data_IF_757130969043
#
_entry.id   IF_757130969043
#
_cell.length_a   1.000
_cell.length_b   1.000
_cell.length_c   1.000
_cell.angle_alpha   90.00
_cell.angle_beta   90.00
_cell.angle_gamma   90.00
#
_symmetry.space_group_name_H-M   'P 1'
#
loop_
_entity.id
_entity.type
_entity.pdbx_description
1 polymer ?
#
# COMPACT_ATOMS: atom_id res chain seq x y z
N UNK A 1 14.66 -6.73 24.02
CA UNK A 1 13.83 -7.28 23.34
C UNK A 1 13.82 -7.00 21.52
N UNK A 2 14.40 -8.02 20.63
CA UNK A 2 14.56 -7.57 19.14
C UNK A 2 13.05 -7.15 18.73
N UNK A 3 13.22 -6.28 17.74
CA UNK A 3 12.00 -5.57 17.30
C UNK A 3 11.57 -6.60 16.35
N UNK A 4 9.93 -6.50 15.83
CA UNK A 4 9.52 -7.38 14.35
C UNK A 4 8.79 -6.17 14.08
N UNK A 5 8.83 -7.05 12.45
CA UNK A 5 7.92 -6.54 11.92
C UNK A 5 6.82 -6.84 11.87
N UNK A 6 5.71 -5.70 11.33
CA UNK A 6 4.44 -6.43 11.26
C UNK A 6 4.01 -6.22 9.64
N UNK A 7 3.07 -7.20 9.22
CA UNK A 7 2.45 -7.39 7.92
C UNK A 7 0.88 -7.62 7.88
N UNK A 8 0.20 -6.40 7.10
CA UNK A 8 -1.19 -6.57 7.15
C UNK A 8 -1.79 -6.58 5.64
N UNK A 9 -2.14 -7.66 5.37
CA UNK A 9 -2.35 -8.07 4.18
C UNK A 9 -3.85 -7.71 3.82
N UNK A 10 -4.08 -6.47 3.25
CA UNK A 10 -5.67 -6.05 2.67
C UNK A 10 -5.42 -6.86 0.94
N UNK A 11 -6.46 -7.75 1.27
CA UNK A 11 -6.90 -8.41 0.33
C UNK A 11 -7.67 -7.99 -1.07
N UNK A 12 -8.07 -6.21 -1.17
CA UNK A 12 -8.55 -6.06 -2.13
C UNK A 12 -8.01 -5.39 -3.45
N UNK A 13 -8.74 -5.41 -4.57
CA UNK A 13 -8.23 -4.77 -6.15
C UNK A 13 -9.52 -4.36 -6.50
N UNK A 14 -9.32 -3.25 -7.24
CA UNK A 14 -10.25 -2.69 -7.86
C UNK A 14 -10.34 -3.03 -9.29
N UNK A 15 -9.20 -3.62 -9.82
CA UNK A 15 -9.66 -5.35 -10.95
C UNK A 15 -8.21 -5.87 -10.88
N UNK A 16 -8.28 -7.20 -10.43
CA UNK A 16 -7.12 -8.24 -10.82
C UNK A 16 -6.31 -8.01 -12.08
N UNK A 17 -4.98 -8.02 -11.58
CA UNK A 17 -4.26 -7.95 -13.15
C UNK A 17 -3.98 -9.60 -13.68
N UNK A 18 -3.90 -9.67 -14.76
CA UNK A 18 -3.94 -11.35 -15.46
C UNK A 18 -2.83 -11.68 -14.63
N UNK A 19 -1.75 -11.23 -14.99
CA UNK A 19 -0.69 -11.51 -14.14
C UNK A 19 -0.06 -12.07 -12.57
N UNK A 20 -0.97 -11.48 -11.89
CA UNK A 20 -1.14 -11.38 -10.55
C UNK A 20 -1.48 -12.71 -9.99
N UNK A 21 -0.87 -13.15 -9.18
CA UNK A 21 -0.96 -14.57 -8.49
C UNK A 21 -1.72 -14.27 -6.85
N UNK A 22 -1.42 -13.12 -6.41
CA UNK A 22 -1.50 -12.96 -4.60
C UNK A 22 -3.25 -12.62 -4.88
N UNK A 23 -3.31 -13.55 -3.60
CA UNK A 23 -4.52 -13.68 -2.85
C UNK A 23 -5.33 -12.19 -2.70
N UNK A 24 -6.32 -11.77 -3.50
CA UNK A 24 -7.38 -10.87 -3.62
C UNK A 24 -8.43 -10.92 -4.14
N UNK A 25 -9.37 -9.95 -3.28
CA UNK A 25 -10.57 -9.51 -4.26
C UNK A 25 -11.16 -8.77 -4.91
N UNK A 26 -12.42 -8.39 -5.46
CA UNK A 26 -12.53 -7.06 -5.43
C UNK A 26 -13.30 -6.03 -4.36
N UNK A 27 -12.72 -4.88 -4.85
CA UNK A 27 -13.00 -3.99 -3.46
C UNK A 27 -14.63 -3.99 -3.50
N UNK A 28 -14.77 -4.02 -2.33
CA UNK A 28 -16.24 -2.74 -1.85
C UNK A 28 -16.49 -2.22 -0.44
N UNK A 29 -16.90 -1.08 -1.03
CA UNK A 29 -16.43 -0.32 1.06
C UNK A 29 -17.36 -0.43 2.05
N UNK A 30 -18.48 -1.43 1.66
CA UNK A 30 -18.99 -2.20 3.08
C UNK A 30 -17.88 -3.22 3.37
N UNK A 31 -17.27 -4.36 2.48
CA UNK A 31 -16.48 -5.23 2.41
C UNK A 31 -15.21 -4.87 3.42
N UNK A 32 -14.68 -3.60 2.85
CA UNK A 32 -13.52 -3.15 3.41
C UNK A 32 -13.63 -2.19 4.68
N UNK A 33 -14.89 -1.97 5.23
CA UNK A 33 -15.39 -1.78 6.45
C UNK A 33 -14.90 -2.70 7.74
N UNK A 34 -15.85 -4.19 7.21
CA UNK A 34 -15.85 -5.29 7.92
C UNK A 34 -14.47 -6.05 8.07
N UNK A 35 -13.34 -5.63 7.25
CA UNK A 35 -12.11 -6.11 7.08
C UNK A 35 -11.34 -5.34 7.91
N UNK A 36 -11.55 -4.11 8.13
CA UNK A 36 -11.03 -3.23 9.33
C UNK A 36 -11.37 -3.49 10.61
N UNK A 37 -12.81 -3.56 10.91
CA UNK A 37 -13.26 -4.38 11.85
C UNK A 37 -12.72 -5.41 12.35
N UNK A 38 -12.83 -6.68 11.61
CA UNK A 38 -11.56 -7.99 11.57
C UNK A 38 -10.17 -7.78 12.07
N UNK A 39 -9.43 -7.06 10.91
CA UNK A 39 -8.31 -6.48 11.40
C UNK A 39 -7.92 -6.44 13.28
N UNK A 40 -8.99 -4.83 13.62
CA UNK A 40 -8.98 -4.28 14.72
C UNK A 40 -9.23 -5.35 15.61
N UNK A 41 -10.14 -6.58 15.63
CA UNK A 41 -10.49 -7.15 16.44
C UNK A 41 -9.32 -8.41 16.88
N UNK A 42 -8.61 -8.81 15.12
CA UNK A 42 -7.18 -9.49 15.57
C UNK A 42 -6.05 -8.68 15.98
N UNK A 43 -6.46 -7.83 15.96
CA UNK A 43 -5.26 -6.80 16.90
C UNK A 43 -5.27 -6.78 18.49
N UNK A 44 -6.73 -6.95 19.08
CA UNK A 44 -6.86 -7.12 20.24
C UNK A 44 -6.82 -8.07 21.10
N UNK A 45 -6.22 -9.20 20.04
CA UNK A 45 -5.72 -10.71 20.57
C UNK A 45 -4.40 -11.10 20.46
N UNK A 46 -3.55 -10.01 19.97
CA UNK A 46 -2.44 -10.39 20.25
C UNK A 46 -1.72 -10.20 21.57
N UNK A 47 -0.31 -11.15 21.81
CA UNK A 47 0.19 -10.63 22.75
C UNK A 47 0.52 -9.14 23.11
N UNK A 48 0.40 -8.53 24.40
CA UNK A 48 0.81 -7.13 25.24
C UNK A 48 2.40 -7.38 24.85
N UNK A 49 3.15 -5.99 24.84
CA UNK A 49 4.39 -5.54 24.66
C UNK A 49 4.99 -6.31 23.56
N UNK A 50 4.50 -6.48 22.85
CA UNK A 50 5.24 -6.34 21.60
C UNK A 50 5.86 -5.09 20.59
N UNK A 51 7.35 -5.40 20.44
CA UNK A 51 7.99 -4.00 20.27
C UNK A 51 8.07 -4.40 18.50
N UNK A 52 7.73 -3.35 17.53
CA UNK A 52 7.91 -3.71 16.51
C UNK A 52 8.73 -1.86 15.84
N UNK A 53 9.90 -2.13 14.65
CA UNK A 53 9.98 -1.18 14.49
C UNK A 53 9.54 -1.12 12.67
N UNK A 54 8.65 -2.05 12.26
CA UNK A 54 8.15 -1.57 10.92
C UNK A 54 6.55 -2.21 10.41
N UNK A 55 6.05 -2.02 10.10
CA UNK A 55 4.56 -1.72 9.64
C UNK A 55 4.65 -1.83 8.17
N UNK A 56 3.91 -2.75 7.46
CA UNK A 56 3.90 -3.26 5.94
C UNK A 56 2.53 -3.18 5.68
N UNK A 57 1.81 -2.67 4.93
CA UNK A 57 0.61 -2.74 4.10
C UNK A 57 0.56 -3.74 3.02
N UNK A 58 0.72 -4.40 2.33
CA UNK A 58 0.63 -5.06 1.28
C UNK A 58 -0.61 -5.77 0.68
N UNK A 59 -0.47 -6.69 -0.18
CA UNK A 59 -1.40 -7.66 -0.88
C UNK A 59 -2.04 -7.54 -2.33
N UNK A 60 -3.06 -6.77 -1.69
CA UNK A 60 -3.67 -6.16 -3.20
C UNK A 60 -3.87 -5.06 -3.43
N UNK A 61 -4.22 -4.19 -3.18
CA UNK A 61 -4.36 -2.64 -3.42
C UNK A 61 -4.49 -2.12 -2.10
N UNK A 62 -3.83 -1.95 -1.09
CA UNK A 62 -3.63 -1.50 0.55
C UNK A 62 -4.09 0.43 -0.10
N UNK A 63 -3.67 0.98 -0.82
CA UNK A 63 -4.14 2.08 -1.41
C UNK A 63 -5.46 2.54 -1.67
N UNK A 64 -6.69 1.48 -1.66
CA UNK A 64 -8.14 1.24 -1.63
C UNK A 64 -8.62 1.86 -0.10
N UNK A 65 -8.07 1.85 0.61
CA UNK A 65 -8.55 2.10 2.13
C UNK A 65 -8.74 3.05 2.27
N UNK A 66 -9.45 4.06 2.64
CA UNK A 66 -9.18 5.52 3.16
C UNK A 66 -8.63 5.60 4.20
N UNK A 67 -8.30 6.97 4.81
CA UNK A 67 -6.53 6.89 5.30
C UNK A 67 -7.55 6.61 6.85
N UNK A 68 -9.01 7.14 7.22
CA UNK A 68 -9.55 6.64 8.28
C UNK A 68 -9.50 5.53 8.98
N UNK A 69 -9.86 4.64 7.40
CA UNK A 69 -9.73 3.14 7.89
C UNK A 69 -8.26 2.08 8.01
N UNK A 70 -7.20 2.74 7.52
CA UNK A 70 -6.25 2.78 8.54
C UNK A 70 -5.46 3.16 9.45
N UNK A 71 -6.04 4.15 9.42
CA UNK A 71 -5.53 5.00 11.05
C UNK A 71 -6.42 4.38 12.26
N UNK A 72 -7.73 4.16 12.23
CA UNK A 72 -8.41 3.18 13.05
C UNK A 72 -7.10 2.03 12.84
N UNK A 73 -6.67 1.28 12.20
CA UNK A 73 -5.59 -0.02 12.24
C UNK A 73 -4.53 0.69 13.25
N UNK A 74 -4.06 1.26 12.54
CA UNK A 74 -2.82 2.42 13.20
C UNK A 74 -2.97 2.62 14.92
N UNK A 75 -3.91 3.06 15.41
CA UNK A 75 -4.62 3.80 16.33
C UNK A 75 -4.62 2.16 17.20
N UNK A 76 -5.14 0.83 16.72
CA UNK A 76 -5.56 0.11 17.51
C UNK A 76 -3.98 -0.84 17.79
N UNK A 77 -3.28 -0.92 16.89
CA UNK A 77 -1.76 -0.98 16.91
C UNK A 77 -0.81 -0.44 17.97
N UNK A 78 -1.10 0.94 18.04
CA UNK A 78 -0.28 1.65 18.50
C UNK A 78 -0.85 1.61 20.53
N UNK A 79 -2.00 0.89 20.86
CA UNK A 79 -2.67 0.44 22.25
C UNK A 79 -2.16 -1.15 22.19
N UNK A 80 -1.66 -1.61 21.61
CA UNK A 80 -0.71 -3.09 21.80
C UNK A 80 0.39 -3.14 21.16
N UNK A 81 1.46 -2.66 20.86
CA UNK A 81 2.30 -2.44 20.27
C UNK A 81 3.19 -1.37 20.43
N UNK A 82 4.52 -1.57 20.91
CA UNK A 82 5.55 -0.31 21.15
C UNK A 82 6.44 0.17 19.96
N UNK A 83 6.44 1.26 19.29
CA UNK A 83 6.92 1.51 17.89
C UNK A 83 8.01 2.29 18.61
N UNK A 84 9.16 1.65 17.81
CA UNK A 84 10.45 2.41 18.04
C UNK A 84 11.08 2.98 16.19
N UNK A 85 11.03 4.39 16.13
CA UNK A 85 10.94 5.06 15.50
C UNK A 85 10.36 3.97 14.14
N UNK A 86 9.14 3.49 14.22
CA UNK A 86 8.74 2.34 12.86
C UNK A 86 9.18 2.92 11.07
N UNK A 87 9.45 2.38 10.35
CA UNK A 87 9.06 2.50 9.04
C UNK A 87 7.58 1.93 8.64
N UNK A 88 6.59 2.86 8.34
CA UNK A 88 5.16 2.69 7.94
C UNK A 88 5.29 2.64 6.64
N UNK A 89 4.77 1.54 5.91
CA UNK A 89 4.82 1.05 4.36
C UNK A 89 3.50 1.05 3.74
N UNK A 90 2.97 1.72 3.02
CA UNK A 90 1.90 1.62 1.89
C UNK A 90 2.20 1.27 0.72
N UNK A 91 1.35 -0.12 0.46
CA UNK A 91 1.38 -0.47 -1.18
C UNK A 91 0.51 0.36 -2.05
N UNK A 92 0.73 0.80 -2.76
CA UNK A 92 -0.09 2.15 -3.88
C UNK A 92 -0.30 1.48 -5.43
N UNK A 93 -1.10 1.47 -5.52
CA UNK A 93 -1.54 1.40 -6.98
C UNK A 93 -2.10 3.29 -7.64
N UNK A 94 -0.95 3.64 -8.61
CA UNK A 94 -1.06 5.17 -9.20
C UNK A 94 -2.35 5.13 -9.58
N UNK A 95 -3.65 4.44 -9.58
CA UNK A 95 -4.72 4.55 -10.26
C UNK A 95 -5.89 4.76 -8.94
N UNK A 96 -5.58 4.64 -7.80
CA UNK A 96 -5.92 4.29 -6.27
C UNK A 96 -6.05 5.83 -5.47
N UNK A 97 -4.95 6.60 -5.93
CA UNK A 97 -4.59 8.14 -5.04
C UNK A 97 -5.04 8.85 -5.55
N UNK A 98 -5.02 9.81 -5.24
CA UNK A 98 -4.71 11.53 -5.49
C UNK A 98 -4.22 12.47 -4.83
N UNK A 99 -3.24 12.93 -4.91
CA UNK A 99 -2.57 14.43 -4.18
C UNK A 99 -3.17 14.27 -2.34
N UNK A 100 -4.49 14.66 -2.42
CA UNK A 100 -5.27 15.09 -1.47
C UNK A 100 -5.16 13.88 -0.66
N UNK A 101 -5.35 12.53 -1.06
CA UNK A 101 -5.23 11.14 -0.69
C UNK A 101 -4.00 10.71 0.10
N UNK A 102 -2.81 11.20 -0.76
CA UNK A 102 -1.80 11.24 -0.04
C UNK A 102 -0.89 11.67 1.08
N UNK A 103 -1.58 13.15 0.79
CA UNK A 103 -1.28 14.01 1.92
C UNK A 103 -2.40 13.36 3.07
N UNK A 104 -3.48 12.92 3.17
CA UNK A 104 -4.10 12.44 4.41
C UNK A 104 -3.21 11.26 5.08
N UNK A 105 -2.67 9.98 4.02
CA UNK A 105 -1.75 9.20 4.72
C UNK A 105 -0.62 9.83 4.91
N UNK A 106 0.06 10.69 4.60
CA UNK A 106 1.57 11.33 5.55
C UNK A 106 0.69 11.61 6.83
N UNK A 107 -0.49 12.00 7.39
CA UNK A 107 -0.93 12.85 8.41
C UNK A 107 -1.00 11.68 9.51
N UNK A 108 -1.33 10.68 8.73
CA UNK A 108 -1.64 9.35 9.91
C UNK A 108 -0.37 8.73 10.18
N UNK A 109 0.85 8.97 9.75
CA UNK A 109 2.03 8.26 10.24
C UNK A 109 2.30 7.42 8.70
N UNK A 110 2.22 7.32 7.56
CA UNK A 110 2.79 6.62 6.91
C UNK A 110 3.68 7.40 6.28
N UNK A 111 4.85 6.82 6.64
CA UNK A 111 6.17 7.73 5.81
C UNK A 111 6.64 6.83 4.82
N UNK A 112 6.68 5.56 4.34
CA UNK A 112 7.31 4.81 3.13
C UNK A 112 6.18 5.01 2.06
N UNK A 113 6.60 4.71 0.43
CA UNK A 113 5.19 4.37 -0.18
C UNK A 113 5.76 3.40 -1.44
N UNK A 114 5.27 2.22 -1.71
CA UNK A 114 5.55 1.14 -2.64
C UNK A 114 4.59 1.68 -4.00
N UNK A 115 4.60 2.17 -4.94
CA UNK A 115 4.34 2.01 -6.31
C UNK A 115 4.38 0.74 -7.23
N UNK A 116 3.46 0.30 -7.00
CA UNK A 116 3.21 -0.62 -8.29
C UNK A 116 2.84 -0.17 -9.65
N UNK A 117 3.82 0.38 -10.05
CA UNK A 117 4.32 0.94 -11.35
C UNK A 117 4.19 0.09 -12.66
N UNK A 118 5.33 -0.96 -12.41
CA UNK A 118 5.40 -2.39 -13.55
C UNK A 118 6.37 -2.05 -14.67
N UNK A 119 5.79 -0.56 -15.27
CA UNK A 119 6.29 0.27 -16.67
C UNK A 119 6.66 1.19 -16.52
N UNK A 120 7.76 2.37 -17.57
CA UNK A 120 7.46 3.45 -18.03
C UNK A 120 7.01 3.40 -19.30
N UNK A 121 6.88 1.80 -20.12
CA UNK A 121 6.06 1.84 -21.42
C UNK A 121 4.40 1.47 -21.50
N UNK A 122 3.91 2.60 -22.02
CA UNK A 122 2.15 2.78 -21.90
C UNK A 122 2.07 1.34 -22.86
N UNK A 123 2.25 0.75 -23.69
CA UNK A 123 2.47 -0.46 -24.24
C UNK A 123 2.00 -1.79 -23.41
N UNK A 124 3.63 -1.79 -22.47
CA UNK A 124 3.75 -2.86 -21.54
C UNK A 124 2.67 -2.46 -20.59
N UNK A 125 2.61 -1.58 -19.82
CA UNK A 125 1.42 -1.36 -19.02
C UNK A 125 -0.11 -1.44 -19.47
N UNK A 126 -0.47 -1.65 -21.10
CA UNK A 126 -1.70 -2.09 -21.42
C UNK A 126 -1.42 -3.65 -21.67
N UNK A 127 -0.18 -4.17 -21.98
CA UNK A 127 0.07 -5.80 -21.78
C UNK A 127 -0.40 -6.28 -20.49
N UNK A 128 -0.09 -5.45 -19.78
CA UNK A 128 0.20 -5.86 -18.21
C UNK A 128 -1.84 -5.83 -17.56
N UNK A 129 -2.58 -5.24 -18.50
CA UNK A 129 -3.46 -4.96 -17.96
C UNK A 129 -3.89 -3.76 -17.12
N UNK A 130 -2.81 -3.11 -16.70
CA UNK A 130 -2.81 -1.71 -15.95
C UNK A 130 -3.74 -0.67 -16.40
N UNK A 131 -4.34 -0.07 -14.94
CA UNK A 131 -5.58 0.94 -15.42
C UNK A 131 -4.57 2.32 -15.99
N UNK A 132 -3.34 2.49 -15.36
CA UNK A 132 -2.45 3.88 -15.01
C UNK A 132 -1.88 4.13 -16.39
N UNK A 133 -1.01 5.21 -17.00
CA UNK A 133 -0.30 5.51 -17.66
C UNK A 133 0.62 5.69 -16.80
N UNK A 134 2.11 5.84 -17.71
CA UNK A 134 2.88 6.06 -17.20
C UNK A 134 3.18 8.02 -16.82
N UNK A 135 2.41 8.67 -17.20
CA UNK A 135 2.67 10.30 -16.79
C UNK A 135 1.56 9.76 -15.45
N UNK A 136 0.83 9.65 -15.29
CA UNK A 136 -0.62 9.38 -14.41
C UNK A 136 0.69 8.84 -12.97
N UNK A 137 1.26 8.15 -13.26
CA UNK A 137 1.83 7.37 -11.94
C UNK A 137 3.13 8.07 -11.65
N UNK A 138 4.18 8.76 -12.93
CA UNK A 138 5.06 9.86 -12.77
C UNK A 138 3.94 11.04 -11.37
N UNK A 139 3.54 11.93 -12.40
CA UNK A 139 2.59 12.78 -11.81
C UNK A 139 2.24 12.76 -10.16
N UNK A 140 1.72 11.36 -10.28
CA UNK A 140 1.50 10.83 -8.62
C UNK A 140 2.60 10.77 -7.31
N UNK A 141 3.91 10.06 -8.15
CA UNK A 141 4.93 10.26 -7.40
C UNK A 141 5.77 11.24 -7.24
N UNK A 142 5.45 12.35 -8.46
CA UNK A 142 6.00 13.81 -7.50
C UNK A 142 5.47 14.33 -6.72
N UNK A 143 3.77 14.07 -7.14
CA UNK A 143 2.88 14.51 -6.02
C UNK A 143 3.40 14.55 -4.69
N UNK A 144 3.67 13.18 -4.48
CA UNK A 144 4.57 12.50 -2.91
C UNK A 144 5.40 13.14 -2.49
N UNK A 145 6.32 13.29 -3.46
CA UNK A 145 7.90 13.72 -2.81
C UNK A 145 7.27 15.15 -2.42
N UNK A 146 6.80 16.18 -2.98
CA UNK A 146 6.26 17.43 -2.76
C UNK A 146 5.39 17.27 -1.62
N UNK A 147 4.61 16.36 -1.07
CA UNK A 147 4.38 16.44 0.29
C UNK A 147 4.92 16.06 1.25
N UNK A 148 6.01 15.59 0.52
CA UNK A 148 7.73 15.44 1.94
C UNK A 148 8.02 13.61 2.11
N UNK A 149 7.08 12.81 1.43
CA UNK A 149 7.22 11.68 1.54
C UNK A 149 9.11 11.30 0.78
N UNK A 150 10.06 10.84 1.94
CA UNK A 150 11.62 11.08 1.26
C UNK A 150 11.88 9.53 0.94
N UNK A 151 11.06 8.08 1.68
CA UNK A 151 11.38 7.09 1.29
C UNK A 151 10.08 6.37 0.13
N UNK A 152 10.43 6.43 -1.09
CA UNK A 152 9.36 5.96 -1.73
C UNK A 152 10.12 4.33 -2.65
N UNK A 153 9.71 3.96 -3.02
CA UNK A 153 10.45 2.40 -3.89
C UNK A 153 8.77 2.56 -4.88
N UNK A 154 9.48 1.94 -6.45
CA UNK A 154 8.95 1.87 -7.62
C UNK A 154 9.07 0.39 -8.16
N UNK A 155 7.85 -0.72 -8.03
CA UNK A 155 7.89 -1.90 -8.61
C UNK A 155 8.09 -1.80 -10.02
N UNK A 156 8.86 -2.69 -10.67
CA UNK A 156 9.35 -2.57 -12.26
C UNK A 156 9.21 -4.29 -12.38
N UNK A 157 8.57 -4.75 -13.58
CA UNK A 157 8.41 -6.09 -14.07
C UNK A 157 9.65 -6.15 -15.37
N UNK A 158 9.83 -6.94 -15.23
CA UNK A 158 11.48 -7.39 -16.51
C UNK A 158 11.02 -8.05 -16.74
N UNK A 159 11.51 -8.72 -18.12
CA UNK A 159 11.42 -9.58 -18.74
C UNK A 159 9.93 -10.08 -19.48
N UNK A 160 9.53 -8.88 -19.98
CA UNK A 160 7.90 -8.84 -20.56
C UNK A 160 8.29 -9.42 -22.22
N UNK A 161 7.57 -9.95 -22.50
CA UNK A 161 7.27 -10.20 -24.15
C UNK A 161 7.28 -9.30 -24.92
N UNK A 162 9.01 -8.92 -25.59
CA UNK A 162 8.37 -8.07 -26.36
C UNK A 162 9.36 -6.46 -25.53
N UNK A 163 9.82 -6.52 -24.45
CA UNK A 163 10.12 -5.42 -24.04
C UNK A 163 11.57 -5.44 -24.38
N UNK A 164 12.39 -4.23 -24.52
CA UNK A 164 13.83 -4.10 -24.99
C UNK A 164 14.71 -3.51 -23.39
N UNK A 165 15.48 -3.58 -23.86
CA UNK A 165 16.61 -3.26 -22.61
C UNK A 165 16.86 -1.89 -23.05
N UNK A 166 16.11 -0.78 -23.83
CA UNK A 166 16.31 0.74 -23.86
C UNK A 166 15.16 1.26 -22.95
#
# INVERSE_FOLDING_TARGET
MTPIGIYIHVPFCARKCPYCDFYSCAYNLTAAGKYTDAVIRDIKNLPDNIYADTLYFGGGTPSLLSADMLNKILDALSHHCHFINPEITLEVNPCTVTEEKLFQYSKIGINRLSFGVQSVHNDELKFLGRMHSWEKAEKIINSAQSIGFKNISCDIMIGLSGQSIE
#
